data_IF_571367913622
#
_entry.id   IF_571367913622
#
_cell.length_a   1.000
_cell.length_b   1.000
_cell.length_c   1.000
_cell.angle_alpha   90.00
_cell.angle_beta   90.00
_cell.angle_gamma   90.00
#
_symmetry.space_group_name_H-M   'P 1'
#
loop_
_entity.id
_entity.type
_entity.pdbx_description
1 polymer ?
#
# COMPACT_ATOMS: atom_id res chain seq x y z
N UNK A 1 16.77 20.11 1.10
CA UNK A 1 17.81 19.31 2.23
C UNK A 1 16.90 18.45 0.92
N UNK A 2 17.64 16.99 0.88
CA UNK A 2 17.86 15.58 -0.12
C UNK A 2 17.35 14.49 1.27
N UNK A 3 15.71 14.05 1.32
CA UNK A 3 15.74 13.29 2.39
C UNK A 3 16.11 12.18 1.98
N UNK A 4 17.13 10.81 2.85
CA UNK A 4 17.53 9.99 2.67
C UNK A 4 16.37 9.03 3.11
N UNK A 5 15.90 8.26 1.84
CA UNK A 5 15.17 7.26 2.13
C UNK A 5 15.56 5.93 2.63
N UNK A 6 14.78 5.30 3.50
CA UNK A 6 15.47 4.09 4.59
C UNK A 6 14.62 2.86 3.64
N UNK A 7 14.77 1.71 4.06
CA UNK A 7 14.37 0.37 4.16
C UNK A 7 13.59 0.00 5.71
N UNK A 8 12.66 0.29 5.99
CA UNK A 8 12.42 0.24 6.81
C UNK A 8 11.34 -1.41 6.98
N UNK A 9 11.52 -2.18 8.64
CA UNK A 9 10.90 -3.64 8.29
C UNK A 9 9.69 -3.50 8.85
N UNK A 10 8.59 -3.95 8.61
CA UNK A 10 7.04 -4.08 8.81
C UNK A 10 7.05 -5.63 9.56
N UNK A 11 5.47 -5.66 9.26
CA UNK A 11 4.79 -6.54 9.61
C UNK A 11 4.72 -7.63 8.41
N UNK A 12 4.51 -9.43 8.42
CA UNK A 12 4.49 -9.60 6.79
C UNK A 12 2.89 -9.20 6.59
N UNK A 13 3.35 -9.44 5.16
CA UNK A 13 1.59 -9.39 4.58
C UNK A 13 0.68 -10.74 4.46
N UNK A 14 1.20 -11.73 4.76
CA UNK A 14 0.60 -12.77 4.48
C UNK A 14 0.55 -13.48 3.08
N UNK A 15 -0.89 -13.69 2.78
CA UNK A 15 -1.23 -14.38 1.78
C UNK A 15 -2.10 -13.06 1.21
N UNK A 16 -1.84 -11.93 0.78
CA UNK A 16 -2.31 -10.91 0.36
C UNK A 16 -2.89 -10.96 -0.78
N UNK A 17 -2.11 -11.64 -1.79
CA UNK A 17 -2.20 -11.77 -3.49
C UNK A 17 -3.61 -12.93 -3.20
N UNK A 18 -3.74 -13.77 -2.40
CA UNK A 18 -4.73 -15.11 -2.74
C UNK A 18 -5.75 -14.28 -1.66
N UNK A 19 -6.15 -13.62 -1.11
CA UNK A 19 -7.08 -12.77 -0.37
C UNK A 19 -7.83 -12.11 -1.86
N UNK A 20 -6.83 -11.08 -2.27
CA UNK A 20 -7.55 -9.92 -3.24
C UNK A 20 -8.03 -11.09 -4.00
N UNK A 21 -7.59 -12.24 -4.56
CA UNK A 21 -8.09 -13.14 -5.78
C UNK A 21 -9.28 -13.83 -5.22
N UNK A 22 -9.30 -14.52 -4.23
CA UNK A 22 -10.33 -14.40 -3.31
C UNK A 22 -11.76 -13.83 -3.35
N UNK A 23 -11.54 -12.72 -3.25
CA UNK A 23 -12.70 -11.43 -3.17
C UNK A 23 -13.07 -10.93 -4.36
N UNK A 24 -12.35 -11.81 -5.44
CA UNK A 24 -12.61 -11.42 -6.55
C UNK A 24 -13.35 -12.55 -7.33
N UNK A 25 -14.24 -13.61 -6.63
CA UNK A 25 -14.55 -14.63 -6.68
C UNK A 25 -14.77 -15.35 -8.54
N UNK A 26 -13.91 -15.39 -8.73
CA UNK A 26 -13.56 -15.94 -10.40
C UNK A 26 -14.13 -14.69 -10.84
N UNK A 27 -14.62 -13.29 -10.59
CA UNK A 27 -14.64 -12.11 -11.79
C UNK A 27 -12.88 -11.39 -12.31
N UNK A 28 -12.85 -11.02 -13.51
CA UNK A 28 -11.88 -10.24 -13.62
C UNK A 28 -11.64 -9.09 -12.96
N UNK A 29 -13.39 -8.55 -12.47
CA UNK A 29 -13.39 -7.09 -12.01
C UNK A 29 -14.50 -7.07 -11.22
N UNK A 30 -14.34 -6.87 -9.67
CA UNK A 30 -15.06 -5.92 -9.36
C UNK A 30 -15.27 -4.94 -8.35
N UNK A 31 -16.45 -3.76 -8.44
CA UNK A 31 -16.74 -2.86 -7.72
C UNK A 31 -16.27 -2.71 -5.93
N UNK A 32 -15.51 -2.36 -5.22
CA UNK A 32 -15.06 -2.61 -3.96
C UNK A 32 -15.59 -0.99 -3.40
N UNK A 33 -16.30 0.08 -4.03
CA UNK A 33 -16.29 1.21 -3.26
C UNK A 33 -16.37 2.76 -4.62
N UNK A 34 -16.63 3.42 -4.24
CA UNK A 34 -16.86 4.73 -5.22
C UNK A 34 -15.89 4.96 -6.29
N UNK A 35 -15.70 4.35 -7.41
CA UNK A 35 -14.87 4.58 -8.01
C UNK A 35 -13.56 3.83 -8.11
N UNK A 36 -14.25 2.70 -7.27
CA UNK A 36 -12.76 2.07 -6.71
C UNK A 36 -13.28 0.43 -7.66
N UNK A 37 -12.44 0.29 -8.05
CA UNK A 37 -12.61 -1.57 -8.69
C UNK A 37 -11.13 -2.36 -7.98
N UNK A 38 -11.75 -3.44 -8.03
CA UNK A 38 -10.43 -4.20 -7.62
C UNK A 38 -10.63 -5.45 -8.65
N UNK A 39 -9.06 -5.49 -9.60
CA UNK A 39 -9.09 -5.92 -10.86
C UNK A 39 -7.59 -6.83 -11.31
N UNK A 40 -8.38 -8.38 -11.65
CA UNK A 40 -6.89 -8.91 -11.99
C UNK A 40 -6.45 -9.03 -13.56
N UNK A 41 -5.25 -8.59 -13.10
CA UNK A 41 -4.32 -8.64 -14.62
C UNK A 41 -3.52 -9.55 -14.81
N UNK A 42 -3.12 -9.81 -15.86
CA UNK A 42 -2.18 -11.15 -16.38
C UNK A 42 -1.29 -11.74 -15.13
N UNK A 43 -0.46 -10.75 -14.53
CA UNK A 43 0.57 -10.62 -13.72
C UNK A 43 0.43 -9.86 -11.88
N UNK A 44 -0.54 -9.20 -11.99
CA UNK A 44 -1.16 -9.07 -10.72
C UNK A 44 -2.72 -8.69 -10.25
N UNK A 45 -2.72 -8.06 -9.04
CA UNK A 45 -4.24 -7.68 -9.04
C UNK A 45 -4.24 -5.93 -8.52
N UNK A 46 -5.01 -5.50 -8.95
CA UNK A 46 -4.40 -4.25 -8.71
C UNK A 46 -6.11 -3.40 -7.69
N UNK A 47 -5.79 -2.29 -6.67
CA UNK A 47 -6.90 -1.42 -6.84
C UNK A 47 -7.16 -0.20 -8.04
N UNK A 48 -8.24 -0.12 -8.22
CA UNK A 48 -7.79 1.37 -9.10
C UNK A 48 -9.12 2.00 -8.88
N UNK A 49 -8.30 3.41 -8.58
CA UNK A 49 -9.41 4.47 -8.37
C UNK A 49 -8.84 4.99 -9.29
N UNK A 50 -10.45 5.19 -9.98
CA UNK A 50 -10.83 6.09 -11.42
C UNK A 50 -10.02 5.58 -12.49
N UNK A 51 -9.03 6.19 -12.71
CA UNK A 51 -7.96 5.52 -13.51
C UNK A 51 -6.70 4.95 -13.37
N UNK A 52 -6.70 5.18 -11.98
CA UNK A 52 -4.72 4.66 -10.99
C UNK A 52 -5.13 3.52 -10.24
N UNK A 53 -4.05 2.59 -10.99
CA UNK A 53 -4.11 1.02 -9.97
C UNK A 53 -3.24 1.94 -8.34
N UNK A 54 -3.74 2.08 -7.80
CA UNK A 54 -3.23 2.67 -6.26
C UNK A 54 -2.57 2.06 -5.71
N UNK A 55 -2.82 0.67 -5.65
CA UNK A 55 -2.33 -0.18 -4.94
C UNK A 55 -2.15 -1.98 -6.21
N UNK A 56 -1.31 -2.24 -6.33
CA UNK A 56 -1.01 -3.62 -6.97
C UNK A 56 0.07 -4.44 -6.30
N UNK A 57 -0.50 -6.00 -6.04
CA UNK A 57 -0.13 -6.98 -5.35
C UNK A 57 0.62 -8.19 -6.78
N UNK A 58 1.76 -8.51 -6.43
CA UNK A 58 1.87 -9.98 -7.30
C UNK A 58 1.65 -10.85 -6.92
N UNK A 59 1.70 -12.25 -7.19
CA UNK A 59 1.91 -13.62 -6.91
C UNK A 59 2.52 -13.51 -5.69
N UNK A 60 3.76 -13.23 -5.73
CA UNK A 60 4.59 -13.40 -4.32
C UNK A 60 3.94 -12.51 -3.65
N UNK A 61 3.05 -11.62 -3.35
CA UNK A 61 2.86 -10.86 -2.00
C UNK A 61 3.44 -9.74 -1.80
N UNK A 62 4.13 -9.38 -3.00
CA UNK A 62 4.88 -8.02 -2.67
C UNK A 62 3.93 -6.75 -3.27
N UNK A 63 4.03 -6.03 -2.94
CA UNK A 63 2.60 -4.89 -3.08
C UNK A 63 3.36 -3.45 -3.67
N UNK A 64 2.68 -2.80 -4.37
CA UNK A 64 3.37 -1.47 -4.99
C UNK A 64 2.49 -0.57 -4.64
N UNK A 65 2.54 0.58 -4.42
CA UNK A 65 1.65 1.76 -3.91
C UNK A 65 1.96 3.18 -5.07
N UNK A 66 0.58 3.56 -4.78
CA UNK A 66 0.89 5.41 -5.84
C UNK A 66 -0.02 5.90 -5.84
N UNK A 67 0.17 7.00 -5.47
CA UNK A 67 -0.71 8.30 -5.56
C UNK A 67 -1.28 9.07 -7.14
N UNK A 68 -0.53 8.50 -8.14
CA UNK A 68 -0.58 8.99 -9.27
C UNK A 68 -0.82 10.14 -9.73
N UNK A 69 -0.10 10.77 -8.59
CA UNK A 69 -0.29 12.64 -8.59
C UNK A 69 -1.47 12.59 -7.70
N UNK A 70 -2.07 12.27 -7.17
CA UNK A 70 -3.64 12.86 -6.49
C UNK A 70 -3.32 12.69 -5.01
N UNK A 71 -3.17 13.80 -4.61
CA UNK A 71 -2.65 13.92 -2.97
C UNK A 71 -4.17 14.44 -2.48
N UNK A 72 -5.12 13.15 -2.34
CA UNK A 72 -6.50 14.03 -1.64
C UNK A 72 -6.56 12.95 -1.30
N UNK A 73 -8.16 13.33 0.06
CA UNK A 73 -8.44 12.70 0.89
C UNK A 73 -9.09 11.21 0.35
N UNK A 74 -9.50 11.41 -0.48
CA UNK A 74 -9.99 9.96 -1.58
C UNK A 74 -9.03 9.36 -1.64
N UNK A 75 -7.81 9.49 -2.36
CA UNK A 75 -6.52 8.60 -2.38
C UNK A 75 -6.00 8.23 -1.06
N UNK A 76 -6.04 8.67 -0.40
CA UNK A 76 -5.36 8.64 1.18
C UNK A 76 -6.36 7.90 1.72
N UNK A 77 -7.86 7.14 1.84
CA UNK A 77 -8.65 6.84 2.34
C UNK A 77 -8.51 5.32 1.40
N UNK A 78 -8.59 5.09 0.06
CA UNK A 78 -8.34 3.87 -0.83
C UNK A 78 -6.99 3.67 -0.52
N UNK A 79 -5.52 3.83 -0.16
CA UNK A 79 -4.55 3.16 0.46
C UNK A 79 -4.32 3.14 1.62
N UNK A 80 -5.54 3.72 2.39
CA UNK A 80 -5.22 3.35 4.17
C UNK A 80 -6.22 1.56 3.91
N UNK A 81 -7.14 1.42 3.05
CA UNK A 81 -8.34 0.71 3.04
C UNK A 81 -7.44 -0.69 2.66
N UNK A 82 -6.21 -0.65 1.58
CA UNK A 82 -6.07 -1.61 1.21
C UNK A 82 -4.63 -2.23 1.40
N UNK A 83 -3.73 -1.14 2.36
CA UNK A 83 -2.48 -1.32 2.43
C UNK A 83 -2.15 -2.28 3.16
N UNK A 84 -1.51 -3.50 3.06
CA UNK A 84 -1.22 -4.46 4.53
C UNK A 84 -0.04 -4.24 4.85
N UNK A 85 0.16 -5.24 6.16
CA UNK A 85 1.59 -4.82 7.08
C UNK A 85 1.66 -4.05 7.97
N UNK A 86 0.55 -3.48 8.36
CA UNK A 86 -0.33 -2.35 9.19
C UNK A 86 0.87 -0.98 9.30
N UNK A 87 1.35 -1.11 7.34
CA UNK A 87 1.26 0.21 5.90
C UNK A 87 0.31 1.12 6.49
N UNK A 88 0.52 2.51 6.69
CA UNK A 88 -0.54 3.17 6.34
C UNK A 88 -0.13 4.55 6.06
N UNK A 89 -0.36 5.93 5.37
CA UNK A 89 -0.11 7.10 4.98
C UNK A 89 -1.25 8.52 5.18
N UNK A 90 -0.70 9.09 5.26
CA UNK A 90 -1.67 10.25 5.79
C UNK A 90 -0.70 11.22 5.02
N UNK A 91 -1.08 12.41 4.92
CA UNK A 91 -1.08 13.89 3.93
C UNK A 91 -0.51 15.14 5.19
N UNK A 92 0.06 16.15 4.30
CA UNK A 92 0.97 16.57 5.04
C UNK A 92 1.11 17.66 4.24
N UNK A 93 0.51 19.09 3.97
CA UNK A 93 0.94 20.24 2.79
C UNK A 93 1.00 20.03 1.75
N UNK A 94 -0.18 18.39 1.59
CA UNK A 94 -0.33 18.15 0.18
C UNK A 94 0.94 17.42 -0.26
N UNK A 95 2.06 17.02 0.76
CA UNK A 95 2.57 15.82 0.29
C UNK A 95 1.79 14.53 1.19
N UNK A 96 2.24 13.00 0.78
CA UNK A 96 2.20 11.99 1.33
C UNK A 96 2.96 11.64 2.46
N UNK A 97 2.93 10.74 3.41
CA UNK A 97 4.11 9.90 3.65
C UNK A 97 3.58 8.82 4.26
N UNK A 98 4.66 7.76 4.51
CA UNK A 98 4.40 6.21 4.66
C UNK A 98 4.26 6.76 6.49
N UNK A 99 4.02 5.66 7.04
CA UNK A 99 3.93 5.65 8.50
C UNK A 99 3.45 4.19 9.23
N UNK A 100 4.41 3.44 9.72
CA UNK A 100 3.93 2.13 10.86
C UNK A 100 4.36 2.72 12.43
N UNK A 101 4.20 1.81 13.00
CA UNK A 101 4.09 1.80 14.61
C UNK A 101 5.17 0.47 14.83
N UNK A 102 6.38 0.70 15.27
CA UNK A 102 7.18 0.13 15.93
C UNK A 102 7.03 -0.31 17.42
N UNK A 103 7.91 -1.42 17.67
CA UNK A 103 7.26 -2.08 18.86
C UNK A 103 8.98 -3.07 19.29
N UNK A 104 9.69 -2.18 19.69
CA UNK A 104 11.19 -2.73 19.57
C UNK A 104 11.12 -3.50 21.07
N UNK A 105 12.23 -4.49 21.34
CA UNK A 105 12.11 -5.34 22.22
C UNK A 105 12.22 -4.79 23.59
N UNK A 106 12.67 -3.46 23.62
CA UNK A 106 12.69 -2.84 24.93
C UNK A 106 11.67 -2.17 25.63
N UNK A 107 10.37 -2.50 24.66
CA UNK A 107 9.06 -2.07 25.45
C UNK A 107 8.49 -0.84 24.70
N UNK A 108 9.32 -0.04 24.53
CA UNK A 108 8.52 1.14 23.38
C UNK A 108 8.31 1.32 22.73
N UNK A 109 7.49 2.04 22.36
CA UNK A 109 6.77 2.56 20.82
C UNK A 109 7.07 3.43 19.82
N UNK A 110 7.69 3.11 18.70
CA UNK A 110 8.04 4.25 18.37
C UNK A 110 7.79 4.32 16.81
N UNK A 111 7.27 5.23 16.78
CA UNK A 111 6.73 5.38 15.19
C UNK A 111 7.81 5.90 13.76
N UNK A 112 7.78 4.94 12.58
CA UNK A 112 8.64 5.28 11.63
C UNK A 112 7.86 5.80 10.83
N UNK A 113 8.27 7.05 9.82
CA UNK A 113 7.90 7.68 8.69
C UNK A 113 8.70 8.37 8.00
N UNK A 114 8.18 8.12 6.52
CA UNK A 114 8.94 8.75 5.74
C UNK A 114 8.25 9.10 4.41
N UNK A 115 8.98 9.97 3.41
CA UNK A 115 7.97 10.47 2.50
C UNK A 115 7.85 9.35 1.57
N UNK A 116 6.57 9.51 1.11
CA UNK A 116 5.91 8.56 -0.10
C UNK A 116 6.30 9.15 -1.25
N UNK A 117 6.85 7.25 -1.89
CA UNK A 117 7.40 8.06 -3.37
C UNK A 117 6.77 7.07 -4.14
N UNK A 118 5.99 7.61 -5.64
CA UNK A 118 5.61 6.27 -6.55
C UNK A 118 6.45 5.33 -6.71
N UNK A 119 5.99 4.18 -6.80
CA UNK A 119 6.93 3.09 -7.01
C UNK A 119 7.67 2.40 -5.46
N UNK A 120 7.75 3.17 -4.58
CA UNK A 120 7.30 2.47 -3.16
C UNK A 120 7.06 1.21 -3.19
N UNK A 121 7.78 -0.04 -2.58
CA UNK A 121 6.79 -1.42 -2.27
C UNK A 121 6.64 -1.60 -1.06
N UNK A 122 6.18 -2.58 -0.79
CA UNK A 122 5.90 -3.31 -0.01
C UNK A 122 6.64 -4.61 -0.04
N UNK A 123 7.87 -5.60 0.89
CA UNK A 123 7.94 -6.89 0.65
C UNK A 123 7.08 -7.78 1.18
N UNK A 124 7.05 -9.29 0.49
CA UNK A 124 6.14 -9.61 1.55
C UNK A 124 6.57 -10.53 2.87
N UNK A 125 7.54 -10.19 3.73
CA UNK A 125 8.12 -10.01 4.90
C UNK A 125 7.27 -8.51 5.23
N UNK A 126 6.76 -7.54 4.72
CA UNK A 126 6.42 -6.13 5.61
C UNK A 126 7.19 -5.17 5.34
N UNK A 127 8.31 -5.42 5.27
CA UNK A 127 9.78 -4.46 4.33
C UNK A 127 9.21 -3.31 3.58
N UNK A 128 9.51 -2.04 3.90
CA UNK A 128 9.47 -1.35 3.11
C UNK A 128 10.47 -0.51 2.70
N UNK A 129 10.29 -0.06 0.74
CA UNK A 129 11.73 -0.50 -0.11
C UNK A 129 11.35 0.60 -0.56
N UNK A 130 11.78 1.72 -0.74
CA UNK A 130 11.66 3.09 -2.04
C UNK A 130 11.86 2.48 -2.92
#
# INVERSE_FOLDING_TARGET
MNVVKRTWPGDPVGEYYQRLLAQLKGRPSRKVGSNTYLEKLADWIGVRLHNTYVVRVTPDNTVYATTGGWHTVTTMDRLKSWLPGHWNVYRRQNETYWYNWRHPIDGTTMRVEQPFTDGDKILPDGTLVP
#
